data_IF_175456194043
#
_entry.id   IF_175456194043
#
_cell.length_a   1.000
_cell.length_b   1.000
_cell.length_c   1.000
_cell.angle_alpha   90.00
_cell.angle_beta   90.00
_cell.angle_gamma   90.00
#
_symmetry.space_group_name_H-M   'P 1'
#
loop_
_entity.id
_entity.type
_entity.pdbx_description
1 polymer ?
#
# COMPACT_ATOMS: atom_id res chain seq x y z
N UNK A 1 -1.30 -5.38 5.88
CA UNK A 1 -2.66 -4.22 5.52
C UNK A 1 -2.46 -4.76 3.74
N UNK A 2 -3.61 -5.38 2.93
CA UNK A 2 -3.71 -5.39 1.97
C UNK A 2 -3.74 -3.90 0.64
N UNK A 3 -2.88 -3.84 -0.05
CA UNK A 3 -2.72 -2.63 -0.79
C UNK A 3 -3.37 -3.37 -1.99
N UNK A 4 -3.30 -2.10 -3.26
CA UNK A 4 -3.88 -2.18 -4.59
C UNK A 4 -2.98 -1.32 -5.25
N UNK A 5 -1.91 -1.63 -6.00
CA UNK A 5 -1.04 -0.96 -6.40
C UNK A 5 -1.55 -1.11 -8.19
N UNK A 6 -2.18 0.24 -8.99
CA UNK A 6 -1.66 0.29 -10.24
C UNK A 6 -0.79 0.32 -11.00
N UNK A 7 -0.54 0.11 -12.60
CA UNK A 7 -0.01 0.09 -13.52
C UNK A 7 1.10 1.30 -13.70
N UNK A 8 1.06 2.46 -12.56
CA UNK A 8 1.63 3.48 -12.72
C UNK A 8 2.24 3.67 -11.34
N UNK A 9 2.03 2.71 -10.48
CA UNK A 9 2.84 2.46 -8.95
C UNK A 9 1.86 3.02 -7.91
N UNK A 10 1.16 3.76 -8.52
CA UNK A 10 0.36 4.46 -7.67
C UNK A 10 -0.58 3.57 -6.51
N UNK A 11 -0.80 3.40 -5.19
CA UNK A 11 -1.82 2.68 -4.21
C UNK A 11 -3.45 3.24 -4.54
N UNK A 12 -4.04 2.66 -5.26
CA UNK A 12 -5.23 2.98 -5.15
C UNK A 12 -6.43 2.69 -4.22
N UNK A 13 -6.10 1.47 -3.66
CA UNK A 13 -6.98 1.23 -2.34
C UNK A 13 -5.86 0.41 -1.43
N UNK A 14 -5.72 0.82 0.06
CA UNK A 14 -5.26 -0.17 1.27
C UNK A 14 -6.23 -0.14 2.30
N UNK A 15 -5.98 -1.60 2.57
CA UNK A 15 -7.46 -2.32 2.99
C UNK A 15 -6.49 -2.86 4.79
N UNK A 16 -6.42 -2.34 5.99
CA UNK A 16 -5.96 -2.50 6.95
C UNK A 16 -6.58 -4.32 7.11
N UNK A 17 -5.76 -5.50 8.00
CA UNK A 17 -5.91 -6.44 7.62
C UNK A 17 -5.99 -6.43 9.56
N UNK A 18 -4.77 -6.07 9.97
CA UNK A 18 -4.82 -6.21 12.14
C UNK A 18 -4.15 -4.94 11.90
N UNK A 19 -4.39 -4.44 13.26
CA UNK A 19 -3.79 -3.30 13.74
C UNK A 19 -4.67 -2.47 14.59
N UNK A 20 -3.88 -1.69 15.51
CA UNK A 20 -5.03 -0.79 16.25
C UNK A 20 -5.41 0.53 15.95
N UNK A 21 -6.86 0.99 15.81
CA UNK A 21 -7.59 1.79 15.35
C UNK A 21 -6.83 3.04 14.98
N UNK A 22 -6.23 3.67 16.19
CA UNK A 22 -5.44 4.69 15.63
C UNK A 22 -4.37 4.97 14.64
N UNK A 23 -3.90 3.50 14.58
CA UNK A 23 -2.88 3.67 13.67
C UNK A 23 -3.09 3.35 12.30
N UNK A 24 -4.39 2.54 11.94
CA UNK A 24 -4.83 2.67 10.83
C UNK A 24 -5.14 3.22 9.78
N UNK A 25 -6.12 4.25 10.90
CA UNK A 25 -6.24 5.73 9.48
C UNK A 25 -5.05 6.07 9.02
N UNK A 26 -3.80 6.54 9.90
CA UNK A 26 -2.74 6.77 9.75
C UNK A 26 -1.92 5.94 8.22
N UNK A 27 -2.32 4.66 8.53
CA UNK A 27 -1.19 4.03 8.09
C UNK A 27 -1.61 4.02 6.47
N UNK A 28 -3.29 4.33 6.39
CA UNK A 28 -4.12 4.27 4.96
C UNK A 28 -3.61 5.43 4.01
N UNK A 29 -4.14 6.67 5.22
CA UNK A 29 -3.20 7.48 4.44
C UNK A 29 -2.11 7.76 4.03
N UNK A 30 -1.15 7.12 4.66
CA UNK A 30 0.58 7.01 4.46
C UNK A 30 0.26 6.59 2.82
N UNK A 31 -0.02 5.45 3.17
CA UNK A 31 -0.16 4.05 1.81
C UNK A 31 -0.94 4.69 0.77
N UNK A 32 -1.81 5.48 1.07
CA UNK A 32 -2.63 6.22 -0.23
C UNK A 32 -1.52 7.42 -0.98
N UNK A 33 -0.51 7.81 -0.18
CA UNK A 33 -0.03 8.84 -0.28
C UNK A 33 1.24 8.32 -1.24
N UNK A 34 1.65 7.18 -0.78
CA UNK A 34 2.85 6.31 -1.24
C UNK A 34 2.85 5.94 -2.74
N UNK A 35 4.12 6.33 -3.60
CA UNK A 35 3.51 5.66 -4.96
C UNK A 35 4.94 4.91 -5.02
N UNK A 36 4.74 3.19 -4.90
CA UNK A 36 5.98 2.33 -5.27
C UNK A 36 5.97 2.01 -6.69
N UNK A 37 7.15 1.54 -6.68
CA UNK A 37 7.91 1.68 -8.49
C UNK A 37 6.89 0.72 -9.30
N UNK A 38 6.21 1.32 -10.30
CA UNK A 38 5.11 0.05 -11.14
C UNK A 38 6.29 -1.15 -11.55
N UNK A 39 5.31 -2.58 -11.43
CA UNK A 39 5.40 -3.76 -11.15
C UNK A 39 5.47 -3.87 -12.84
N UNK A 40 6.41 -4.00 -13.73
CA UNK A 40 6.45 -4.21 -15.32
C UNK A 40 6.68 -5.95 -15.48
N UNK A 41 5.56 -6.67 -15.73
CA UNK A 41 5.67 -8.15 -16.02
C UNK A 41 5.45 -8.54 -17.56
N UNK A 42 6.63 -8.68 -18.06
CA UNK A 42 6.33 -9.00 -19.59
C UNK A 42 6.73 -7.56 -20.38
N UNK A 43 7.31 -6.36 -19.75
CA UNK A 43 7.62 -4.90 -20.18
C UNK A 43 6.08 -4.53 -20.16
N UNK A 44 5.11 -5.15 -19.61
CA UNK A 44 3.59 -4.09 -19.55
C UNK A 44 3.30 -4.08 -18.06
N UNK A 45 3.25 -2.57 -17.79
CA UNK A 45 2.58 -2.39 -16.29
C UNK A 45 1.52 -3.59 -15.75
N UNK A 46 1.57 -3.68 -14.71
CA UNK A 46 0.22 -4.77 -14.61
C UNK A 46 -0.21 -4.29 -12.95
N UNK A 47 -1.23 -3.97 -12.32
CA UNK A 47 -2.02 -3.55 -11.67
C UNK A 47 -1.44 -4.97 -10.43
N UNK A 48 -0.61 -4.78 -9.25
CA UNK A 48 -0.22 -5.65 -8.49
C UNK A 48 -0.90 -5.90 -6.79
N UNK A 49 -2.06 -6.39 -6.51
CA UNK A 49 -2.16 -6.52 -5.11
C UNK A 49 -0.93 -7.34 -4.25
N UNK A 50 -0.55 -6.21 -3.33
CA UNK A 50 0.15 -6.89 -2.33
C UNK A 50 0.10 -6.78 -1.00
N UNK A 51 1.01 -7.30 0.20
CA UNK A 51 0.75 -7.02 1.45
C UNK A 51 1.88 -5.98 1.91
N UNK A 52 1.20 -4.36 2.21
CA UNK A 52 2.51 -3.99 2.55
C UNK A 52 2.07 -4.01 4.98
N UNK A 53 3.67 -4.14 5.15
CA UNK A 53 3.58 -4.07 6.72
C UNK A 53 4.14 -2.80 7.11
N UNK A 54 3.39 -2.02 7.81
CA UNK A 54 3.78 -0.96 8.75
C UNK A 54 4.15 -0.76 9.95
N UNK A 55 5.11 -0.56 10.69
CA UNK A 55 5.48 -0.54 12.14
C UNK A 55 5.83 0.76 12.44
N UNK A 56 5.09 1.02 13.48
CA UNK A 56 4.91 2.42 14.21
C UNK A 56 5.67 2.20 15.12
N UNK A 57 6.81 2.66 15.74
CA UNK A 57 7.56 3.32 16.23
C UNK A 57 7.04 4.00 17.56
N UNK A 58 6.83 4.28 18.56
CA UNK A 58 6.52 4.89 19.68
C UNK A 58 8.03 5.53 20.27
N UNK A 59 8.26 6.76 20.04
CA UNK A 59 9.67 7.39 20.51
C UNK A 59 9.28 7.77 21.80
#
# INVERSE_FOLDING_TARGET
>A
MKIQVDEQGRVIAAKTICGDQFVIEASEEAMLKTTYKPTTVDGKPVPVTALALYYFQAY
#
